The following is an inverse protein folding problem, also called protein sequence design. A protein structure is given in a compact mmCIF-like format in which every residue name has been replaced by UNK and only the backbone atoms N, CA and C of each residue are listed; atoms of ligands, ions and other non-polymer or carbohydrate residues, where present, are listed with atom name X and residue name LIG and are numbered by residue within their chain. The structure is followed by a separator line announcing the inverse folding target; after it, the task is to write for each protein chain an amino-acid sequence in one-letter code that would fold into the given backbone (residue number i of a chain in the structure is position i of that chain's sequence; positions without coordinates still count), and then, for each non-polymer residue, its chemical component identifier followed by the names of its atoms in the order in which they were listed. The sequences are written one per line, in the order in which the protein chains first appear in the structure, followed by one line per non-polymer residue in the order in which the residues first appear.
data_IF_565612077097
#
_entry.id   IF_565612077097
#
_cell.length_a   1.000
_cell.length_b   1.000
_cell.length_c   1.000
_cell.angle_alpha   90.00
_cell.angle_beta   90.00
_cell.angle_gamma   90.00
#
_symmetry.space_group_name_H-M   'P 1'
#
loop_
_entity.id
_entity.type
_entity.pdbx_description
1 polymer ?
#
# COMPACT_ATOMS: atom_id res chain seq x y z
N UNK A 1 23.72 12.65 -14.77
CA UNK A 1 23.32 10.87 -14.88
C UNK A 1 22.04 11.02 -13.93
N UNK A 2 20.34 10.22 -14.31
CA UNK A 2 19.74 10.17 -13.90
C UNK A 2 20.33 9.50 -12.61
N UNK A 3 20.61 10.33 -11.55
CA UNK A 3 21.67 9.16 -10.33
C UNK A 3 20.88 8.33 -9.34
N UNK A 4 21.28 7.58 -8.90
CA UNK A 4 20.99 6.19 -8.08
C UNK A 4 19.99 6.79 -7.10
N UNK A 5 18.34 7.11 -7.26
CA UNK A 5 17.59 7.44 -6.17
C UNK A 5 17.49 6.44 -5.87
N UNK A 6 16.73 6.37 -4.28
CA UNK A 6 16.38 4.91 -3.42
C UNK A 6 15.12 4.29 -4.11
N UNK A 7 15.10 2.97 -3.97
CA UNK A 7 14.28 2.40 -5.05
C UNK A 7 13.28 1.18 -4.07
N UNK A 8 11.97 1.76 -4.20
CA UNK A 8 11.36 0.13 -3.26
C UNK A 8 11.57 -0.91 -3.59
N UNK A 9 11.74 -1.88 -2.38
CA UNK A 9 11.91 -3.07 -2.53
C UNK A 9 10.88 -3.79 -2.80
N UNK A 10 11.64 -4.86 -4.44
CA UNK A 10 10.52 -5.96 -4.64
C UNK A 10 11.35 -6.92 -3.68
N UNK A 11 10.03 -7.89 -3.96
CA UNK A 11 10.46 -9.28 -3.42
C UNK A 11 9.59 -10.43 -4.16
N UNK A 12 10.61 -11.03 -4.80
CA UNK A 12 10.09 -12.04 -5.93
C UNK A 12 9.47 -13.29 -5.13
N UNK A 13 10.33 -13.43 -4.22
CA UNK A 13 10.02 -14.94 -2.88
C UNK A 13 9.54 -13.92 -1.58
N UNK A 14 8.43 -13.10 -1.25
CA UNK A 14 8.17 -12.87 0.07
C UNK A 14 9.15 -13.67 1.29
N UNK A 15 9.47 -15.06 1.47
CA UNK A 15 10.06 -16.20 2.40
C UNK A 15 11.54 -15.01 2.48
N UNK A 16 11.72 -14.36 1.59
CA UNK A 16 12.78 -13.50 2.30
C UNK A 16 12.87 -12.61 2.96
N UNK A 17 11.38 -12.00 2.76
CA UNK A 17 11.19 -10.74 3.55
C UNK A 17 10.98 -11.54 5.75
N UNK A 18 10.71 -12.91 5.19
CA UNK A 18 10.99 -13.70 7.20
C UNK A 18 11.85 -13.26 8.39
N UNK A 19 13.35 -13.63 7.53
CA UNK A 19 14.27 -13.05 8.53
C UNK A 19 14.34 -11.81 8.43
N UNK A 20 13.98 -10.58 7.68
CA UNK A 20 14.09 -9.32 8.13
C UNK A 20 12.95 -8.76 8.77
N UNK A 21 11.25 -9.25 8.93
CA UNK A 21 10.18 -9.40 9.76
C UNK A 21 11.18 -9.91 11.09
N UNK A 22 11.60 -11.22 11.07
CA UNK A 22 11.94 -11.55 12.72
C UNK A 22 13.05 -10.87 13.16
N UNK A 23 13.86 -10.61 12.66
CA UNK A 23 14.90 -9.40 13.25
C UNK A 23 13.90 -8.13 14.11
N UNK A 24 13.12 -8.00 12.87
CA UNK A 24 12.33 -6.27 13.41
C UNK A 24 11.52 -6.38 14.35
N UNK A 25 10.68 -7.71 14.87
CA UNK A 25 9.87 -7.87 16.12
C UNK A 25 10.81 -7.66 17.55
N UNK A 26 12.13 -8.14 17.09
CA UNK A 26 13.04 -7.09 18.64
C UNK A 26 13.73 -6.29 18.60
N UNK A 27 13.32 -5.74 17.75
CA UNK A 27 13.75 -4.02 17.92
C UNK A 27 12.67 -3.10 19.08
N UNK A 28 13.23 -2.28 19.12
CA UNK A 28 11.60 -0.68 19.64
C UNK A 28 11.40 -0.79 18.90
N UNK A 29 9.75 -0.74 19.04
CA UNK A 29 9.00 -0.22 18.25
C UNK A 29 9.44 1.03 17.88
N UNK A 30 9.18 1.61 15.95
CA UNK A 30 9.19 2.39 15.91
C UNK A 30 8.07 3.96 16.36
N UNK A 31 8.66 5.14 16.40
CA UNK A 31 7.43 6.20 16.71
C UNK A 31 6.83 6.40 15.91
N UNK A 32 5.72 5.36 14.69
CA UNK A 32 4.65 5.69 13.95
C UNK A 32 3.16 5.54 14.38
N UNK A 33 2.13 5.99 14.08
CA UNK A 33 1.30 5.93 14.78
C UNK A 33 0.24 5.94 13.74
N UNK A 34 -0.14 4.48 13.41
CA UNK A 34 -1.15 4.01 12.42
C UNK A 34 -2.15 3.97 12.44
N UNK A 35 -3.34 4.49 11.24
CA UNK A 35 -4.81 4.63 11.31
C UNK A 35 -5.31 4.05 10.12
N UNK A 36 -5.98 3.16 10.07
CA UNK A 36 -7.05 2.99 8.79
C UNK A 36 -8.37 3.58 8.59
N UNK A 37 -8.72 3.95 7.23
CA UNK A 37 -10.02 4.35 6.88
C UNK A 37 -10.00 3.73 5.54
N UNK A 38 -11.54 3.71 5.68
CA UNK A 38 -12.48 3.39 6.77
C UNK A 38 -12.24 2.32 7.72
N UNK A 39 -12.25 2.47 8.86
CA UNK A 39 -12.25 1.82 10.27
C UNK A 39 -13.03 0.21 10.07
N UNK A 40 -14.20 0.68 9.64
CA UNK A 40 -15.14 -0.88 9.62
C UNK A 40 -15.66 -0.62 8.13
N UNK A 41 -15.56 -1.89 7.54
CA UNK A 41 -16.35 -2.13 6.42
C UNK A 41 -17.60 -3.46 6.34
N UNK A 42 -18.34 -3.30 5.69
CA UNK A 42 -19.35 -4.39 5.82
C UNK A 42 -18.48 -5.51 4.79
N UNK A 43 -19.27 -7.00 4.78
CA UNK A 43 -18.74 -7.92 4.32
C UNK A 43 -18.45 -7.60 2.70
N UNK A 44 -17.73 -8.16 1.74
CA UNK A 44 -18.20 -7.92 0.81
C UNK A 44 -18.69 -6.68 0.14
N UNK A 45 -18.12 -5.43 0.69
CA UNK A 45 -18.32 -3.60 -0.30
C UNK A 45 -16.97 -3.72 -0.38
N UNK A 46 -17.34 -2.87 -1.18
CA UNK A 46 -16.05 -2.25 -1.87
C UNK A 46 -15.41 -0.86 -1.70
N UNK A 47 -14.27 -0.91 -0.58
CA UNK A 47 -14.03 0.01 -0.41
C UNK A 47 -12.55 0.68 -0.63
N UNK A 48 -11.93 1.66 -0.52
CA UNK A 48 -10.68 2.48 -0.76
C UNK A 48 -10.28 2.13 0.68
N UNK A 49 -9.30 1.45 0.75
CA UNK A 49 -8.51 1.77 2.06
C UNK A 49 -7.26 2.57 1.74
N UNK A 50 -7.40 3.46 3.30
CA UNK A 50 -6.06 4.52 3.11
C UNK A 50 -5.40 3.95 4.82
N UNK A 51 -4.51 3.63 4.54
CA UNK A 51 -3.28 3.59 6.04
C UNK A 51 -2.54 4.59 5.56
N UNK A 52 -3.00 6.06 6.67
CA UNK A 52 -2.52 6.80 7.50
C UNK A 52 -1.12 6.20 8.68
N UNK A 53 -0.18 6.88 8.04
CA UNK A 53 1.15 6.94 9.80
C UNK A 53 1.66 7.79 9.64
N UNK A 54 1.61 8.24 10.83
CA UNK A 54 1.77 9.42 11.32
C UNK A 54 3.31 9.58 12.13
N UNK A 55 4.39 10.27 12.11
CA UNK A 55 5.81 10.01 12.52
C UNK A 55 5.34 10.66 13.81
N UNK A 56 6.18 10.36 14.87
CA UNK A 56 6.20 10.69 16.35
C UNK A 56 7.37 11.91 16.52
N UNK A 57 7.09 12.64 18.08
CA UNK A 57 8.25 13.50 18.15
C UNK A 57 9.13 13.29 17.55
N UNK A 58 9.76 12.39 17.88
CA UNK A 58 11.59 12.01 17.73
C UNK A 58 11.78 11.03 16.30
N UNK A 59 11.10 10.96 15.39
CA UNK A 59 11.06 10.40 13.90
C UNK A 59 11.34 10.99 12.66
N UNK A 60 11.96 10.79 12.60
CA UNK A 60 12.78 11.32 10.63
C UNK A 60 12.74 10.04 10.13
N UNK A 61 12.44 10.48 8.58
CA UNK A 61 12.47 9.71 7.12
C UNK A 61 13.13 10.68 6.39
N UNK A 62 14.67 10.24 6.08
CA UNK A 62 15.29 10.87 5.55
C UNK A 62 15.19 10.42 4.00
N UNK A 63 15.98 10.98 2.92
CA UNK A 63 15.71 10.20 1.39
C UNK A 63 16.86 8.83 1.81
N UNK A 64 16.30 7.37 1.84
CA UNK A 64 16.25 6.27 1.69
C UNK A 64 15.91 5.48 2.83
N UNK A 65 14.77 6.12 3.35
CA UNK A 65 14.27 5.59 4.83
C UNK A 65 12.80 4.91 4.16
N UNK A 66 12.88 3.27 4.65
CA UNK A 66 11.66 2.74 3.97
C UNK A 66 10.25 2.68 5.42
N UNK A 67 9.17 2.52 4.69
CA UNK A 67 7.95 2.02 5.11
C UNK A 67 7.34 1.08 4.56
N UNK A 68 7.37 -0.43 5.60
CA UNK A 68 7.02 -1.75 4.68
C UNK A 68 5.44 -1.73 5.21
N UNK A 69 4.84 -1.68 4.83
CA UNK A 69 3.38 -2.31 5.11
C UNK A 69 2.64 -3.91 4.79
N UNK A 70 2.45 -4.92 6.08
CA UNK A 70 2.51 -6.10 5.56
C UNK A 70 1.02 -5.98 5.61
N UNK A 71 0.75 -6.39 4.31
CA UNK A 71 -1.25 -6.89 3.61
C UNK A 71 -1.26 -8.18 3.94
N UNK A 72 -2.20 -8.94 4.50
CA UNK A 72 -2.82 -10.20 4.78
C UNK A 72 -3.23 -10.71 3.49
N UNK A 73 -2.86 -12.32 3.00
CA UNK A 73 -3.55 -12.51 1.76
C UNK A 73 -5.15 -12.79 1.96
N UNK A 74 -5.80 -12.90 2.79
CA UNK A 74 -6.82 -12.62 3.78
C UNK A 74 -7.89 -11.76 3.10
N UNK A 75 -6.60 -10.19 2.97
CA UNK A 75 -7.90 -9.08 2.86
C UNK A 75 -8.23 -8.62 1.13
N UNK A 76 -9.12 -9.11 1.09
CA UNK A 76 -9.84 -8.51 0.16
C UNK A 76 -10.20 -7.41 -0.27
N UNK A 77 -9.77 -6.10 -0.84
CA UNK A 77 -10.53 -5.00 -1.25
C UNK A 77 -11.23 -5.01 -2.25
N UNK A 78 -12.19 -5.78 -2.15
CA UNK A 78 -13.60 -6.14 -3.55
C UNK A 78 -14.57 -4.91 -3.70
N UNK A 79 -14.15 -4.41 -4.89
CA UNK A 79 -14.53 -3.23 -5.74
C UNK A 79 -16.41 -4.41 -6.55
N UNK A 80 -17.17 -4.63 -5.62
CA UNK A 80 -18.25 -5.27 -6.95
C UNK A 80 -18.32 -6.11 -7.78
N UNK A 81 -17.77 -7.38 -7.45
CA UNK A 81 -18.35 -8.64 -8.44
C UNK A 81 -17.61 -9.97 -7.17
N UNK A 82 -18.70 -10.27 -7.61
CA UNK A 82 -18.73 -11.77 -6.98
C UNK A 82 -18.08 -13.04 -7.72
N UNK A 83 -16.77 -12.88 -6.78
CA UNK A 83 -15.55 -14.25 -7.10
C UNK A 83 -14.69 -14.01 -8.39
N UNK A 84 -13.54 -13.92 -8.50
CA UNK A 84 -12.48 -14.69 -8.35
C UNK A 84 -11.41 -14.74 -7.10
N UNK A 85 -11.41 -16.26 -6.26
CA UNK A 85 -10.63 -16.22 -5.28
C UNK A 85 -9.05 -16.36 -5.85
N UNK A 86 -8.18 -15.30 -5.34
CA UNK A 86 -6.73 -15.45 -5.95
C UNK A 86 -6.16 -14.29 -6.42
N UNK A 87 -7.32 -13.63 -6.30
CA UNK A 87 -6.67 -12.27 -6.90
C UNK A 87 -5.96 -11.42 -6.34
N UNK A 88 -4.87 -11.06 -6.36
CA UNK A 88 -4.06 -10.21 -5.35
C UNK A 88 -4.77 -8.68 -5.74
N UNK A 89 -4.89 -8.05 -4.33
CA UNK A 89 -5.65 -6.90 -4.24
C UNK A 89 -4.36 -5.21 -4.42
N UNK A 90 -2.64 -5.93 -4.05
CA UNK A 90 -2.61 -4.51 -3.82
C UNK A 90 -1.11 -5.06 -5.00
N UNK A 91 -1.45 -4.08 -6.00
CA UNK A 91 -0.66 -3.88 -7.53
C UNK A 91 -0.07 -2.48 -7.72
N UNK A 92 1.22 -2.99 -8.27
CA UNK A 92 2.15 -1.27 -9.25
C UNK A 92 1.12 -1.20 -10.47
N UNK A 93 1.13 0.69 -9.88
CA UNK A 93 -0.24 0.93 -10.87
C UNK A 93 0.45 0.97 -12.60
N UNK A 94 1.47 1.00 -12.63
CA UNK A 94 2.53 0.74 -14.32
C UNK A 94 3.24 -0.60 -14.84
N UNK A 95 2.74 -1.39 -13.77
CA UNK A 95 3.25 -2.99 -14.19
C UNK A 95 2.02 -3.78 -14.41
N UNK A 96 2.82 -4.52 -15.19
CA UNK A 96 1.81 -6.20 -15.72
C UNK A 96 0.92 -6.66 -14.60
N UNK A 97 1.18 -6.10 -13.57
CA UNK A 97 0.42 -6.80 -12.55
C UNK A 97 -1.72 -6.37 -12.55
N UNK A 98 -1.65 -5.37 -12.53
CA UNK A 98 -2.64 -4.82 -13.15
C UNK A 98 -3.47 -5.03 -14.07
N UNK A 99 -2.62 -5.43 -15.48
CA UNK A 99 -3.16 -6.42 -16.41
C UNK A 99 -3.92 -7.36 -16.32
N UNK A 100 -3.69 -8.04 -15.19
CA UNK A 100 -3.88 -9.53 -14.63
C UNK A 100 -4.89 -9.73 -13.71
N UNK A 101 -5.16 -8.62 -13.06
CA UNK A 101 -6.08 -8.73 -11.96
C UNK A 101 -6.94 -8.06 -12.11
N UNK A 102 -7.60 -7.39 -13.15
CA UNK A 102 -8.34 -6.08 -13.44
C UNK A 102 -8.38 -4.80 -12.61
N UNK A 103 -9.42 -4.00 -13.00
CA UNK A 103 -9.55 -2.55 -13.12
C UNK A 103 -9.74 -2.31 -11.08
N UNK A 104 -9.34 -1.45 -10.68
CA UNK A 104 -9.15 -1.73 -9.00
C UNK A 104 -8.24 -2.15 -8.26
N UNK A 105 -7.56 -2.27 -8.52
CA UNK A 105 -6.29 -3.02 -7.51
C UNK A 105 -4.81 -2.84 -7.41
N UNK A 106 -4.83 -1.42 -7.32
CA UNK A 106 -3.21 -0.70 -6.80
C UNK A 106 -2.84 -0.12 -5.69
N UNK A 107 -1.85 0.16 -5.82
CA UNK A 107 -1.72 0.82 -4.38
C UNK A 107 -1.19 2.22 -5.00
N UNK A 108 -1.18 3.35 -3.87
CA UNK A 108 -0.72 4.47 -4.14
C UNK A 108 -0.11 5.22 -2.82
N UNK A 109 0.31 5.70 -3.01
CA UNK A 109 1.34 6.89 -1.76
C UNK A 109 1.41 8.01 -1.94
N UNK A 110 0.95 9.14 -0.98
CA UNK A 110 1.17 10.65 -0.55
C UNK A 110 1.53 10.91 0.82
N UNK A 111 2.40 11.76 0.64
CA UNK A 111 2.35 12.44 1.88
C UNK A 111 2.35 14.00 2.62
N UNK A 112 2.08 14.53 3.70
CA UNK A 112 1.49 15.67 4.14
C UNK A 112 2.44 17.08 3.64
N UNK A 113 3.75 16.20 3.14
CA UNK A 113 5.17 17.91 2.57
C UNK A 113 4.96 17.18 1.17
N UNK A 114 4.32 18.20 0.07
CA UNK A 114 4.46 18.37 -1.00
C UNK A 114 5.81 18.08 -1.91
N UNK A 115 6.76 18.79 -1.17
CA UNK A 115 8.24 18.84 -1.45
C UNK A 115 8.94 17.50 -1.33
N UNK A 116 8.54 16.52 -0.51
CA UNK A 116 9.00 14.93 -0.57
C UNK A 116 8.58 14.33 -1.55
N UNK A 117 9.51 13.52 -2.37
CA UNK A 117 9.09 12.90 -3.04
C UNK A 117 9.19 11.35 -2.80
N UNK A 118 8.10 10.54 -3.23
CA UNK A 118 7.94 8.77 -2.46
C UNK A 118 7.48 8.22 -3.68
N UNK A 119 7.77 7.04 -3.81
CA UNK A 119 8.13 5.72 -4.57
C UNK A 119 7.54 4.98 -3.83
N UNK A 120 6.92 3.90 -4.39
CA UNK A 120 6.67 2.52 -3.67
C UNK A 120 6.89 1.63 -4.85
N UNK A 121 6.78 0.56 -3.84
CA UNK A 121 6.27 -0.87 -4.53
C UNK A 121 5.28 -1.90 -3.89
N UNK A 122 4.85 -2.66 -4.50
CA UNK A 122 3.98 -4.15 -4.02
C UNK A 122 4.47 -5.62 -4.33
N UNK A 123 4.90 -6.10 -3.75
CA UNK A 123 5.32 -7.20 -3.83
C UNK A 123 4.25 -8.53 -3.63
N UNK A 124 4.58 -9.97 -4.12
CA UNK A 124 3.59 -10.61 -4.27
C UNK A 124 3.95 -11.86 -3.54
N UNK A 125 3.05 -12.19 -2.17
CA UNK A 125 3.34 -13.60 -1.18
C UNK A 125 2.31 -14.63 -1.64
N UNK A 126 2.66 -15.82 -0.58
CA UNK A 126 2.25 -16.96 -0.43
C UNK A 126 1.25 -16.35 0.89
N UNK A 127 1.82 -15.72 1.73
CA UNK A 127 1.00 -15.57 2.64
C UNK A 127 0.53 -14.37 3.19
N UNK A 128 1.51 -13.45 2.56
CA UNK A 128 0.81 -11.69 2.54
C UNK A 128 1.78 -11.32 1.61
N UNK A 129 1.02 -9.93 1.23
CA UNK A 129 1.71 -9.13 0.04
C UNK A 129 2.72 -8.32 0.96
N UNK A 130 3.15 -7.61 0.36
CA UNK A 130 4.01 -6.19 1.04
C UNK A 130 4.01 -4.73 -0.47
N UNK A 131 4.10 -3.80 1.02
CA UNK A 131 3.94 -2.53 0.53
C UNK A 131 4.96 -2.08 1.18
N UNK A 132 5.78 -1.50 -0.06
CA UNK A 132 7.64 -0.98 0.23
C UNK A 132 7.29 0.69 0.09
N UNK A 133 7.31 1.52 0.65
CA UNK A 133 7.28 2.89 0.51
C UNK A 133 8.90 3.61 0.60
N UNK A 134 9.37 4.00 -0.04
CA UNK A 134 10.52 4.50 0.16
C UNK A 134 10.67 6.34 -0.01
N UNK A 135 11.30 7.10 0.53
CA UNK A 135 11.70 8.35 0.52
C UNK A 135 13.06 8.46 -0.54
N UNK A 136 12.78 8.93 -1.91
CA UNK A 136 13.47 9.20 -2.63
C UNK A 136 14.20 10.27 -2.61
N UNK A 137 13.57 11.89 -2.21
CA UNK A 137 13.52 12.92 -2.19
C UNK A 137 13.41 13.75 -1.59
N UNK A 138 13.81 14.20 -0.27
CA UNK A 138 13.43 15.21 0.56
C UNK A 138 13.70 14.40 2.14
N UNK A 139 12.90 14.59 3.31
CA UNK A 139 13.00 14.38 4.20
C UNK A 139 11.28 14.58 5.16
N UNK A 140 11.16 13.28 5.78
CA UNK A 140 10.15 13.48 6.38
C UNK A 140 10.32 14.05 8.00
N UNK A 141 9.50 14.43 8.87
CA UNK A 141 9.80 14.65 10.33
C UNK A 141 8.54 14.65 11.32
N UNK A 142 8.32 15.12 12.58
CA UNK A 142 7.71 14.74 13.87
C UNK A 142 6.20 15.58 13.14
N UNK A 143 5.02 14.76 13.61
CA UNK A 143 3.99 14.66 12.57
C UNK A 143 3.78 14.77 11.41
N UNK A 144 4.25 14.41 10.40
CA UNK A 144 4.27 14.32 8.99
C UNK A 144 3.43 12.98 8.57
N UNK A 145 2.79 12.94 7.67
CA UNK A 145 2.14 11.61 7.50
C UNK A 145 2.34 10.78 6.02
N UNK A 146 2.85 9.84 6.02
CA UNK A 146 2.38 8.92 5.06
C UNK A 146 1.05 7.69 4.78
N UNK A 147 0.90 8.43 3.56
CA UNK A 147 -0.35 7.68 3.18
C UNK A 147 -0.45 6.50 2.21
N UNK A 148 -0.69 5.59 2.80
CA UNK A 148 -0.48 3.80 1.55
C UNK A 148 -2.28 3.74 1.03
N UNK A 149 -2.72 4.40 0.22
CA UNK A 149 -3.44 4.05 -0.13
C UNK A 149 -4.07 2.80 -1.23
N UNK A 150 -4.86 1.62 -0.77
CA UNK A 150 -5.12 0.36 -1.20
C UNK A 150 -6.57 0.38 -2.05
N UNK A 151 -6.96 0.83 -3.37
CA UNK A 151 -7.30 0.69 -4.34
C UNK A 151 -7.71 1.92 -5.10
N UNK A 152 -8.77 2.10 -5.93
CA UNK A 152 -8.93 3.31 -6.84
C UNK A 152 -9.89 4.40 -5.63
N UNK A 153 -9.56 5.73 -5.86
CA UNK A 153 -10.35 6.60 -5.43
C UNK A 153 -11.97 6.61 -5.72
N UNK A 154 -12.49 6.27 -4.42
CA UNK A 154 -14.08 6.64 -5.17
C UNK A 154 -14.35 7.64 -5.59
N UNK A 155 -15.25 7.11 -6.71
CA UNK A 155 -16.07 7.41 -7.49
C UNK A 155 -16.75 6.80 -8.82
N UNK A 156 -17.23 7.00 -10.27
CA UNK A 156 -17.20 6.21 -11.22
C UNK A 156 -16.65 5.21 -12.02
N UNK A 157 -15.62 5.19 -11.84
CA UNK A 157 -14.43 4.16 -11.95
C UNK A 157 -15.16 2.49 -11.73
N UNK A 158 -16.32 2.72 -10.48
CA UNK A 158 -16.63 0.93 -10.45
C UNK A 158 -17.83 0.98 -11.57
N UNK A 159 -17.60 0.26 -12.48
CA UNK A 159 -18.74 0.00 -13.23
C UNK A 159 -19.53 -0.67 -12.66
N UNK A 160 -20.77 -0.07 -12.40
CA UNK A 160 -22.03 -1.60 -11.70
C UNK A 160 -21.91 -2.09 -12.85
N UNK A 161 -22.26 -3.79 -12.99
CA UNK A 161 -22.01 -4.78 -14.04
C UNK A 161 -23.94 -4.68 -14.44
N UNK A 162 -23.89 -4.93 -15.76
CA UNK A 162 -25.42 -4.85 -16.71
C UNK A 162 -26.90 -4.61 -15.80
N UNK A 163 -26.65 -6.03 -14.98
CA UNK A 163 -27.80 -6.38 -14.18
C UNK A 163 -27.98 -5.20 -12.83
N UNK A 164 -26.85 -4.24 -12.21
CA UNK A 164 -27.20 -3.86 -11.24
C UNK A 164 -27.79 -2.49 -11.55
N UNK A 165 -28.21 -1.66 -12.68
CA UNK A 165 -28.65 -0.56 -13.32
C UNK A 165 -29.78 -0.76 -13.62
N UNK A 166 -30.77 -0.19 -12.41
CA UNK A 166 -32.01 0.28 -12.87
C UNK A 166 -32.45 1.23 -14.12
N UNK A 167 -33.18 1.02 -15.19
CA UNK A 167 -33.04 1.89 -16.38
C UNK A 167 -33.70 3.23 -15.58
#
# INVERSE_FOLDING_TARGET
MPDNLPQPRLFDNTSNWFPINRSWQFEPPADIHGKMTPNEVEAASGHTFVATLTLGPGLTLPAGAHVTMEVPSTWECHLGNPYPRGLKTVGNREKSQIRKVGYGSFTDVECSRPEVKLAHAASWGRHMDLVDVVVQEGELGPGDKVRIILGPPDGNLVQAQRYAQVA
#
